data_IF_101293804492
#
_entry.id   IF_101293804492
#
_cell.length_a   1.000
_cell.length_b   1.000
_cell.length_c   1.000
_cell.angle_alpha   90.00
_cell.angle_beta   90.00
_cell.angle_gamma   90.00
#
_symmetry.space_group_name_H-M   'P 1'
#
loop_
_entity.id
_entity.type
_entity.pdbx_description
1 polymer ?
#
# COMPACT_ATOMS: atom_id res chain seq x y z
N UNK A 1 47.03 48.61 -13.36
CA UNK A 1 45.99 48.31 -13.46
C UNK A 1 45.43 46.65 -13.50
N UNK A 2 45.21 46.40 -12.28
CA UNK A 2 44.77 45.19 -11.73
C UNK A 2 44.23 45.28 -11.06
N UNK A 3 43.01 45.32 -11.00
CA UNK A 3 41.62 45.01 -10.02
C UNK A 3 39.82 44.80 -10.97
N UNK A 4 40.63 43.69 -12.03
CA UNK A 4 38.63 43.20 -12.43
C UNK A 4 38.81 41.81 -12.68
N UNK A 5 39.76 41.03 -11.66
CA UNK A 5 39.22 39.34 -11.74
C UNK A 5 38.69 38.68 -11.15
N UNK A 6 38.71 39.85 -9.93
CA UNK A 6 37.99 39.14 -9.05
C UNK A 6 36.44 39.36 -9.13
N UNK A 7 35.81 40.37 -9.55
CA UNK A 7 34.35 41.05 -9.38
C UNK A 7 33.75 39.79 -10.61
N UNK A 8 34.07 39.00 -11.58
CA UNK A 8 33.54 38.20 -12.16
C UNK A 8 33.52 37.14 -11.64
N UNK A 9 33.63 36.39 -10.98
CA UNK A 9 33.89 35.12 -10.50
C UNK A 9 32.51 34.99 -9.34
N UNK A 10 32.42 36.23 -8.66
CA UNK A 10 31.58 36.48 -7.65
C UNK A 10 30.01 37.23 -8.24
N UNK A 11 30.35 37.21 -9.66
CA UNK A 11 29.32 37.36 -10.40
C UNK A 11 28.81 36.32 -10.77
N UNK A 12 29.20 35.45 -11.58
CA UNK A 12 29.29 34.03 -11.81
C UNK A 12 28.62 32.85 -10.64
N UNK A 13 28.74 33.03 -9.75
CA UNK A 13 28.95 32.21 -8.38
C UNK A 13 27.42 32.64 -8.36
N UNK A 14 26.97 33.86 -7.79
CA UNK A 14 25.61 34.68 -7.86
C UNK A 14 24.46 34.33 -8.48
N UNK A 15 24.83 34.59 -10.35
CA UNK A 15 24.20 33.88 -11.18
C UNK A 15 23.31 32.61 -10.92
N UNK A 16 24.80 31.85 -10.76
CA UNK A 16 24.39 30.52 -10.45
C UNK A 16 23.41 29.81 -9.52
N UNK A 17 23.51 31.08 -8.28
CA UNK A 17 22.50 30.54 -7.35
C UNK A 17 21.41 31.17 -7.54
N UNK A 18 21.12 32.09 -8.05
CA UNK A 18 19.98 32.77 -8.66
C UNK A 18 19.33 31.42 -9.30
N UNK A 19 20.10 31.12 -10.57
CA UNK A 19 19.56 30.21 -11.31
C UNK A 19 18.89 28.69 -10.16
N UNK A 20 19.95 28.18 -9.57
CA UNK A 20 19.89 27.26 -8.61
C UNK A 20 18.43 27.80 -8.25
N UNK A 21 18.19 29.31 -7.30
CA UNK A 21 16.94 29.38 -6.62
C UNK A 21 15.77 29.09 -7.57
N UNK A 22 15.65 29.86 -8.65
CA UNK A 22 14.99 29.97 -9.58
C UNK A 22 14.07 28.54 -10.19
N UNK A 23 15.22 27.46 -10.63
CA UNK A 23 14.77 25.90 -10.71
C UNK A 23 14.46 25.24 -9.58
N UNK A 24 15.01 25.89 -7.88
CA UNK A 24 14.29 25.05 -6.99
C UNK A 24 12.96 25.78 -6.33
N UNK A 25 12.56 26.60 -7.05
CA UNK A 25 11.75 27.99 -6.27
C UNK A 25 10.43 26.88 -5.94
N UNK A 26 10.20 26.26 -6.74
CA UNK A 26 8.66 25.23 -6.60
C UNK A 26 9.05 23.74 -5.86
N UNK A 27 10.60 23.60 -5.76
CA UNK A 27 11.12 22.80 -4.77
C UNK A 27 10.31 22.73 -3.08
N UNK A 28 9.25 22.08 -3.01
CA UNK A 28 8.60 22.01 -1.90
C UNK A 28 9.52 20.61 -1.47
N UNK A 29 9.75 20.63 -0.32
CA UNK A 29 10.33 19.53 0.31
C UNK A 29 9.44 18.04 -0.10
N UNK A 30 10.35 17.35 -0.78
CA UNK A 30 9.99 15.73 -1.30
C UNK A 30 9.19 15.13 -0.56
N UNK A 31 7.84 15.98 -0.41
CA UNK A 31 6.87 14.57 0.04
C UNK A 31 7.25 13.09 -0.16
N UNK A 32 7.60 12.09 0.35
CA UNK A 32 7.75 10.76 -0.17
C UNK A 32 6.48 10.16 -0.92
N UNK A 33 6.61 9.79 -2.41
CA UNK A 33 6.11 9.05 -2.97
C UNK A 33 5.83 7.64 -2.14
N UNK A 34 5.10 6.46 -2.45
CA UNK A 34 5.16 5.19 -2.56
C UNK A 34 5.57 4.59 -3.69
N UNK A 35 5.55 5.51 -4.82
CA UNK A 35 6.03 5.08 -6.40
C UNK A 35 7.64 5.31 -6.12
N UNK A 36 8.39 4.29 -7.15
CA UNK A 36 9.67 4.27 -7.00
C UNK A 36 10.24 5.74 -7.75
N UNK A 37 11.06 5.96 -7.35
CA UNK A 37 12.16 7.31 -7.28
C UNK A 37 12.51 7.77 -8.95
N UNK A 38 12.83 6.48 -9.46
CA UNK A 38 13.61 6.14 -11.05
C UNK A 38 12.68 5.86 -12.36
N UNK A 39 11.11 6.48 -11.93
CA UNK A 39 10.85 6.28 -13.09
C UNK A 39 10.31 6.87 -14.17
N UNK A 40 10.61 6.66 -15.44
CA UNK A 40 10.36 7.14 -16.91
C UNK A 40 8.57 7.38 -16.94
N UNK A 41 7.87 7.65 -16.38
CA UNK A 41 6.45 7.72 -16.69
C UNK A 41 5.79 9.30 -16.38
N UNK A 42 5.11 9.72 -17.78
CA UNK A 42 4.29 10.71 -16.78
C UNK A 42 3.04 10.82 -16.45
N UNK A 43 3.02 11.64 -14.78
CA UNK A 43 2.18 11.24 -13.87
C UNK A 43 1.14 12.44 -14.12
N UNK A 44 -0.38 12.35 -14.36
CA UNK A 44 -1.12 13.66 -14.88
C UNK A 44 -1.73 13.74 -13.00
N UNK A 45 -1.56 15.11 -13.33
CA UNK A 45 -2.10 16.14 -11.59
C UNK A 45 -3.42 16.58 -12.08
N UNK A 46 -4.88 16.23 -11.93
CA UNK A 46 -5.61 16.90 -12.33
C UNK A 46 -6.11 18.27 -11.95
N UNK A 47 -6.41 19.17 -12.89
CA UNK A 47 -6.09 20.12 -12.30
C UNK A 47 -7.86 20.75 -12.26
N UNK A 48 -8.10 22.03 -11.67
CA UNK A 48 -9.68 22.09 -11.42
C UNK A 48 -10.16 22.20 -13.05
N UNK A 49 -11.29 22.25 -12.19
CA UNK A 49 -12.23 21.89 -13.76
C UNK A 49 -13.45 20.63 -14.39
N UNK A 50 -13.58 20.51 -15.78
CA UNK A 50 -14.30 19.51 -15.71
C UNK A 50 -13.31 19.01 -16.88
N UNK A 51 -13.16 17.10 -16.33
CA UNK A 51 -11.96 16.21 -17.15
C UNK A 51 -12.76 15.14 -17.90
N UNK A 52 -12.19 14.74 -18.84
CA UNK A 52 -12.41 13.49 -19.42
C UNK A 52 -11.44 12.54 -19.59
N UNK A 53 -11.67 11.43 -18.76
CA UNK A 53 -10.42 10.35 -19.42
C UNK A 53 -10.83 9.01 -20.02
N UNK A 54 -9.99 8.39 -20.52
CA UNK A 54 -10.12 6.68 -20.34
C UNK A 54 -9.08 6.04 -19.71
N UNK A 55 -9.68 4.90 -18.88
CA UNK A 55 -8.95 4.43 -18.09
C UNK A 55 -8.48 2.99 -18.95
N UNK A 56 -7.45 3.00 -19.05
CA UNK A 56 -6.46 1.63 -20.10
C UNK A 56 -6.29 0.67 -19.06
N UNK A 57 -6.99 -0.98 -19.50
CA UNK A 57 -6.71 -2.24 -18.80
C UNK A 57 -4.57 -2.87 -19.06
N UNK A 58 -4.30 -2.85 -17.98
CA UNK A 58 -2.86 -3.60 -17.99
C UNK A 58 -3.05 -4.86 -17.64
N UNK A 59 -2.13 -5.62 -17.69
CA UNK A 59 -1.82 -6.76 -17.40
C UNK A 59 -1.32 -6.81 -15.51
N UNK A 60 -1.86 -6.92 -14.68
CA UNK A 60 -1.01 -7.17 -13.26
C UNK A 60 0.19 -8.30 -12.96
N UNK A 61 1.26 -6.92 -12.27
CA UNK A 61 2.36 -7.72 -12.35
C UNK A 61 2.04 -8.63 -11.10
N UNK A 62 3.52 -9.38 -10.36
CA UNK A 62 3.32 -10.15 -9.45
C UNK A 62 2.76 -9.71 -7.94
N UNK A 63 3.65 -8.22 -7.77
CA UNK A 63 2.88 -7.75 -6.68
C UNK A 63 1.77 -6.96 -6.59
N UNK A 64 0.55 -7.11 -7.52
CA UNK A 64 -0.88 -6.93 -7.38
C UNK A 64 -1.77 -7.47 -5.98
N UNK A 65 -2.30 -6.72 -5.28
CA UNK A 65 -2.73 -7.06 -3.98
C UNK A 65 -3.71 -8.07 -4.03
N UNK A 66 -5.04 -8.09 -5.15
CA UNK A 66 -6.02 -8.44 -5.42
C UNK A 66 -5.53 -9.73 -6.96
N UNK A 67 -5.58 -8.85 -7.92
CA UNK A 67 -5.70 -9.45 -8.99
C UNK A 67 -4.35 -10.50 -9.07
N UNK A 68 -4.22 -11.67 -9.81
CA UNK A 68 -2.97 -12.68 -9.97
C UNK A 68 -2.22 -12.13 -11.27
N UNK A 69 -1.16 -12.75 -11.13
CA UNK A 69 -0.28 -12.15 -12.30
C UNK A 69 -0.49 -12.93 -13.42
N UNK A 70 -0.13 -11.62 -14.28
CA UNK A 70 -0.55 -11.66 -15.85
C UNK A 70 -2.14 -11.69 -15.88
N UNK A 71 -2.91 -11.49 -15.73
CA UNK A 71 -4.53 -10.91 -15.38
C UNK A 71 -4.23 -9.68 -15.77
N UNK A 72 -5.42 -9.24 -16.97
CA UNK A 72 -5.93 -8.17 -17.17
C UNK A 72 -6.78 -7.87 -15.22
N UNK A 73 -6.41 -6.77 -15.10
CA UNK A 73 -7.12 -5.24 -14.56
C UNK A 73 -7.14 -4.09 -15.17
N UNK A 74 -7.85 -2.93 -14.52
CA UNK A 74 -8.05 -2.06 -14.97
C UNK A 74 -7.23 -0.60 -13.79
N UNK A 75 -7.49 -1.08 -12.65
CA UNK A 75 -7.03 -0.20 -11.24
C UNK A 75 -6.05 -0.79 -10.74
N UNK A 76 -5.32 -0.28 -10.23
CA UNK A 76 -4.13 -1.06 -8.99
C UNK A 76 -4.78 -0.38 -7.22
N UNK A 77 -5.59 -1.33 -6.51
CA UNK A 77 -6.39 -0.59 -5.41
C UNK A 77 -5.42 -1.20 -3.89
N UNK A 78 -4.95 0.08 -3.78
CA UNK A 78 -3.70 -0.35 -2.39
C UNK A 78 -3.93 0.67 -1.05
N UNK A 79 -3.90 0.30 -0.19
CA UNK A 79 -4.49 0.81 1.20
C UNK A 79 -2.50 1.54 1.19
N UNK A 80 -2.60 2.80 1.84
CA UNK A 80 -1.06 3.55 2.17
C UNK A 80 -1.47 4.70 3.45
N UNK A 81 -0.39 4.25 3.96
CA UNK A 81 -0.27 5.31 5.54
C UNK A 81 0.41 6.48 4.46
N UNK A 82 -0.20 7.59 4.89
CA UNK A 82 0.38 8.82 4.50
C UNK A 82 0.98 9.68 5.57
N UNK A 83 2.06 10.56 5.08
CA UNK A 83 2.62 11.86 6.05
C UNK A 83 3.14 10.82 6.97
N UNK A 84 4.25 9.93 7.00
CA UNK A 84 4.67 8.79 7.83
C UNK A 84 6.33 9.20 7.99
N UNK A 85 6.63 10.08 9.35
CA UNK A 85 8.06 10.64 9.26
C UNK A 85 8.68 11.81 9.10
N UNK A 86 9.24 12.30 9.63
CA UNK A 86 9.94 13.86 9.06
C UNK A 86 9.78 14.53 7.89
N UNK A 87 9.52 13.24 6.66
CA UNK A 87 10.07 13.45 5.65
C UNK A 87 8.42 13.51 4.63
N UNK A 88 6.87 13.23 6.01
CA UNK A 88 6.13 13.10 5.92
C UNK A 88 5.98 12.09 4.35
N UNK A 89 6.27 10.43 4.35
CA UNK A 89 6.43 9.68 3.15
C UNK A 89 5.01 9.12 2.90
N UNK A 90 4.48 8.82 1.91
CA UNK A 90 3.61 8.58 2.01
C UNK A 90 4.29 6.41 1.63
N UNK A 91 3.93 5.41 2.14
CA UNK A 91 4.38 4.43 1.96
C UNK A 91 2.95 3.28 2.03
N UNK A 92 3.16 2.39 0.98
CA UNK A 92 2.00 0.89 0.95
C UNK A 92 2.02 0.07 2.07
N UNK A 93 0.72 -0.60 2.81
CA UNK A 93 0.92 -0.83 3.87
C UNK A 93 0.69 -2.64 3.90
N UNK A 94 1.79 -3.35 4.40
CA UNK A 94 1.91 -4.57 4.04
C UNK A 94 0.68 -5.54 4.84
N UNK A 95 -0.31 -4.98 5.73
CA UNK A 95 -1.14 -5.89 6.43
C UNK A 95 -2.61 -5.31 5.63
N UNK A 96 -2.75 -4.39 5.20
CA UNK A 96 -3.46 -4.60 4.33
C UNK A 96 -3.82 -4.71 3.30
N UNK A 97 -3.10 -4.85 2.41
CA UNK A 97 -2.43 -5.22 1.06
C UNK A 97 -2.03 -6.96 0.97
N UNK A 98 -1.37 -7.45 1.62
CA UNK A 98 -0.68 -8.47 1.44
C UNK A 98 -0.49 -9.09 2.70
N UNK A 99 -1.90 -8.78 3.48
CA UNK A 99 -1.56 -10.09 5.25
C UNK A 99 -0.18 -10.35 5.70
N UNK A 100 0.36 -9.16 5.70
CA UNK A 100 1.78 -9.13 6.81
C UNK A 100 1.92 -7.92 7.63
N UNK A 101 2.52 -8.83 8.39
CA UNK A 101 3.26 -7.59 9.26
C UNK A 101 3.42 -6.26 9.10
N UNK A 102 3.05 -5.50 10.16
CA UNK A 102 3.23 -3.61 9.44
C UNK A 102 3.20 -2.83 10.75
N UNK A 103 4.35 -2.25 11.04
CA UNK A 103 4.72 -1.57 12.32
C UNK A 103 3.70 -0.47 13.18
N UNK A 104 3.22 0.53 12.08
CA UNK A 104 2.53 1.11 12.12
C UNK A 104 0.89 0.43 12.48
N UNK A 105 0.35 -0.43 11.59
CA UNK A 105 -0.47 -1.00 12.05
C UNK A 105 -0.63 -1.90 13.63
N UNK A 106 0.29 -2.18 13.78
CA UNK A 106 0.50 -2.93 15.34
C UNK A 106 0.78 -1.68 16.30
N UNK A 107 1.23 -0.41 15.73
CA UNK A 107 1.37 0.42 17.24
C UNK A 107 0.28 1.37 16.95
N UNK A 108 -0.61 1.45 16.40
CA UNK A 108 -2.38 1.85 16.36
C UNK A 108 -3.14 0.82 17.38
N UNK A 109 -2.74 -0.71 17.05
CA UNK A 109 -3.47 -1.45 17.92
C UNK A 109 -3.01 -1.38 19.16
N UNK A 110 -1.66 -0.78 19.62
CA UNK A 110 -1.11 -1.32 20.59
C UNK A 110 -1.80 0.01 21.31
N UNK A 111 -1.42 1.06 21.30
CA UNK A 111 -2.21 2.73 21.23
C UNK A 111 -3.61 2.53 21.74
N UNK A 112 -4.38 1.81 21.25
CA UNK A 112 -5.45 1.55 21.38
C UNK A 112 -6.55 0.79 22.03
N UNK A 113 -5.57 -0.12 22.82
CA UNK A 113 -5.63 -0.49 24.22
C UNK A 113 -4.91 -0.10 25.46
N UNK A 114 -4.02 0.93 25.26
CA UNK A 114 -4.20 1.20 27.06
C UNK A 114 -5.32 2.46 26.95
N UNK A 115 -5.36 2.72 27.98
CA UNK A 115 -6.71 3.35 28.92
C UNK A 115 -6.42 4.48 28.88
N UNK A 116 -5.41 5.37 28.91
CA UNK A 116 -4.33 6.80 29.31
C UNK A 116 -4.48 7.60 28.37
N UNK A 117 -4.47 7.29 27.29
CA UNK A 117 -5.01 8.48 25.50
C UNK A 117 -6.35 8.34 25.96
N UNK A 118 -7.09 9.99 25.88
CA UNK A 118 -7.93 10.26 25.40
C UNK A 118 -8.63 10.13 23.86
N UNK A 119 -10.06 10.08 24.02
CA UNK A 119 -10.54 9.29 22.59
C UNK A 119 -10.17 10.48 21.88
N UNK A 120 -10.26 11.69 22.00
CA UNK A 120 -10.29 12.81 20.68
C UNK A 120 -8.92 12.70 20.16
N UNK A 121 -7.65 12.95 21.02
CA UNK A 121 -6.07 12.40 20.70
C UNK A 121 -5.91 10.59 20.10
N UNK A 122 -6.86 10.29 20.39
CA UNK A 122 -7.05 8.22 19.74
C UNK A 122 -7.51 8.37 18.17
N UNK A 123 -8.78 9.57 17.97
CA UNK A 123 -9.23 9.86 16.51
C UNK A 123 -8.07 10.45 15.99
N UNK A 124 -7.48 11.25 16.21
CA UNK A 124 -6.63 12.13 15.77
C UNK A 124 -5.53 11.46 15.30
N UNK A 125 -4.66 10.38 15.92
CA UNK A 125 -3.94 9.61 15.26
C UNK A 125 -4.43 8.36 14.27
N UNK A 126 -5.35 8.29 14.78
CA UNK A 126 -6.16 7.26 14.02
C UNK A 126 -6.27 7.71 12.66
N UNK A 127 -6.75 9.06 12.52
CA UNK A 127 -6.71 9.31 11.32
C UNK A 127 -5.39 9.91 10.43
N UNK A 128 -4.43 9.96 11.28
CA UNK A 128 -3.19 10.79 10.29
C UNK A 128 -2.37 9.25 10.34
N UNK A 129 -2.33 8.18 10.53
CA UNK A 129 -1.64 6.84 10.91
C UNK A 129 -2.09 5.86 10.26
N UNK A 130 -4.18 5.51 10.14
CA UNK A 130 -4.23 4.71 9.71
C UNK A 130 -4.24 4.88 7.93
N UNK A 131 -3.89 3.48 7.77
CA UNK A 131 -3.97 3.48 5.85
C UNK A 131 -5.45 3.78 5.30
N UNK A 132 -4.94 4.75 4.25
CA UNK A 132 -6.02 5.45 3.15
C UNK A 132 -6.02 4.71 2.12
N UNK A 133 -7.28 4.48 1.44
CA UNK A 133 -7.47 3.64 0.24
C UNK A 133 -7.32 4.16 -0.93
N UNK A 134 -6.31 4.26 -1.94
CA UNK A 134 -6.09 4.60 -2.57
C UNK A 134 -6.00 4.06 -4.18
N UNK A 135 -5.94 3.95 -5.43
CA UNK A 135 -5.98 3.61 -6.71
C UNK A 135 -5.37 4.23 -7.59
N UNK A 136 -4.84 3.48 -8.30
CA UNK A 136 -3.42 4.05 -8.87
C UNK A 136 -4.45 3.57 -10.54
N UNK A 137 -4.40 4.00 -11.65
CA UNK A 137 -4.61 3.94 -12.90
C UNK A 137 -3.70 4.53 -14.34
N UNK A 138 -4.04 3.49 -15.45
CA UNK A 138 -3.34 3.82 -16.73
C UNK A 138 -4.08 4.93 -16.83
N UNK A 139 -4.21 6.54 -17.81
CA UNK A 139 -4.81 6.64 -18.17
C UNK A 139 -4.81 7.42 -19.71
N UNK A 140 -5.71 7.83 -20.70
CA UNK A 140 -5.68 8.87 -21.70
C UNK A 140 -6.74 10.12 -21.10
N UNK A 141 -5.71 11.24 -21.25
CA UNK A 141 -6.46 12.69 -21.00
C UNK A 141 -6.77 13.50 -21.92
N UNK A 142 -8.19 13.89 -22.38
CA UNK A 142 -8.93 14.41 -23.24
C UNK A 142 -8.86 15.78 -23.30
N UNK A 143 -8.52 16.60 -21.90
CA UNK A 143 -8.77 17.66 -21.17
C UNK A 143 -8.63 18.90 -22.26
N UNK A 144 -6.99 18.79 -22.94
CA UNK A 144 -6.26 19.79 -23.72
C UNK A 144 -5.15 18.86 -25.04
N UNK A 145 -5.57 19.85 -26.01
CA UNK A 145 -4.57 18.55 -26.64
C UNK A 145 -2.99 18.48 -26.41
N UNK A 146 -2.46 19.06 -25.87
CA UNK A 146 -1.64 19.26 -24.84
C UNK A 146 -1.14 17.91 -23.95
N UNK A 147 -2.20 17.86 -22.85
CA UNK A 147 -2.55 16.45 -22.19
C UNK A 147 -2.56 15.20 -23.26
N UNK A 148 -3.47 15.56 -24.31
CA UNK A 148 -3.52 13.70 -25.31
C UNK A 148 -2.07 14.06 -25.73
N UNK A 149 -1.03 14.74 -26.25
CA UNK A 149 0.05 14.31 -26.65
C UNK A 149 0.75 13.87 -25.29
N UNK A 150 0.69 13.97 -24.48
CA UNK A 150 1.25 12.89 -23.32
C UNK A 150 1.60 11.49 -23.59
N UNK A 151 0.28 11.34 -23.75
CA UNK A 151 0.02 9.47 -24.14
C UNK A 151 -0.89 9.20 -22.70
N UNK A 152 -0.19 7.96 -22.87
CA UNK A 152 -0.51 7.20 -21.41
C UNK A 152 -0.02 8.04 -20.17
N UNK A 153 -0.61 7.91 -19.44
CA UNK A 153 -0.16 9.11 -17.83
C UNK A 153 -0.78 8.17 -16.77
N UNK A 154 0.30 7.94 -15.61
CA UNK A 154 -0.50 7.54 -14.47
C UNK A 154 -1.00 8.06 -13.40
N UNK A 155 -2.39 8.03 -13.24
CA UNK A 155 -2.85 9.03 -12.02
C UNK A 155 -3.01 7.96 -10.73
N UNK A 156 -2.75 8.96 -9.69
CA UNK A 156 -3.42 8.32 -8.16
C UNK A 156 -4.02 9.32 -7.81
N UNK A 157 -5.06 8.53 -7.33
CA UNK A 157 -6.00 9.13 -6.45
C UNK A 157 -7.25 8.52 -5.43
N UNK A 158 -7.66 9.34 -4.50
CA UNK A 158 -8.03 8.91 -3.74
C UNK A 158 -9.27 7.70 -4.35
N UNK A 159 -9.39 6.44 -3.44
CA UNK A 159 -10.72 5.60 -3.96
C UNK A 159 -11.92 6.06 -3.27
N UNK A 160 -12.12 7.14 -2.74
CA UNK A 160 -13.48 7.78 -2.18
C UNK A 160 -13.69 8.89 -3.48
N UNK A 161 -12.88 9.29 -4.29
CA UNK A 161 -13.05 10.54 -4.83
C UNK A 161 -13.43 9.60 -6.18
N UNK A 162 -12.81 8.59 -6.73
CA UNK A 162 -13.07 7.88 -8.09
C UNK A 162 -13.72 6.42 -7.73
N UNK A 163 -13.45 5.28 -7.20
CA UNK A 163 -13.23 4.58 -7.90
C UNK A 163 -14.91 4.23 -6.85
N UNK A 164 -15.06 4.75 -5.64
CA UNK A 164 -16.60 4.96 -4.89
C UNK A 164 -17.43 4.85 -5.90
N UNK A 165 -17.22 6.05 -6.88
CA UNK A 165 -17.73 6.62 -7.44
C UNK A 165 -17.91 6.29 -8.77
N UNK A 166 -17.12 5.67 -9.41
CA UNK A 166 -17.32 4.90 -10.72
C UNK A 166 -18.00 3.29 -10.99
N UNK A 167 -17.78 2.60 -9.65
CA UNK A 167 -17.40 1.69 -9.58
C UNK A 167 -19.52 1.19 -9.60
N UNK A 168 -20.38 2.26 -8.68
CA UNK A 168 -21.79 2.18 -9.18
C UNK A 168 -22.16 2.20 -10.10
N UNK A 169 -21.52 3.19 -10.90
CA UNK A 169 -22.08 3.79 -12.44
C UNK A 169 -21.47 2.29 -13.23
N UNK A 170 -20.71 1.62 -13.32
CA UNK A 170 -20.87 0.88 -13.83
C UNK A 170 -21.97 -0.74 -13.66
N UNK A 171 -22.60 -0.36 -12.82
CA UNK A 171 -23.30 -1.37 -12.16
C UNK A 171 -24.82 -1.22 -13.21
N UNK A 172 -25.77 -1.98 -14.25
CA UNK A 172 -27.07 -1.41 -14.65
C UNK A 172 -28.31 -2.29 -13.59
N UNK A 173 -29.33 -1.66 -14.27
CA UNK A 173 -30.57 -1.94 -13.10
C UNK A 173 -30.70 -3.33 -13.37
N UNK A 174 -30.27 -4.00 -14.08
CA UNK A 174 -30.21 -5.89 -14.09
C UNK A 174 -29.36 -5.98 -13.36
N UNK A 175 -28.39 -5.67 -13.49
CA UNK A 175 -27.37 -6.12 -12.47
C UNK A 175 -26.01 -6.45 -13.12
N UNK A 176 -25.89 -6.42 -14.63
CA UNK A 176 -24.91 -5.89 -15.19
C UNK A 176 -23.86 -5.52 -14.82
N UNK A 177 -22.53 -5.50 -14.85
CA UNK A 177 -21.49 -4.94 -15.45
C UNK A 177 -21.04 -4.43 -16.50
N UNK A 178 -20.88 -2.59 -16.56
CA UNK A 178 -20.26 -2.23 -17.87
C UNK A 178 -18.55 -2.11 -17.81
N UNK A 179 -18.21 -2.74 -18.78
CA UNK A 179 -16.67 -3.08 -18.62
C UNK A 179 -16.46 -1.87 -19.40
N UNK A 180 -16.38 -0.71 -18.63
CA UNK A 180 -16.00 0.63 -19.32
C UNK A 180 -14.28 0.83 -19.76
N UNK A 181 -13.47 0.42 -19.03
CA UNK A 181 -12.01 -0.04 -19.54
C UNK A 181 -11.81 -0.82 -20.81
N UNK A 182 -12.89 -1.83 -20.81
CA UNK A 182 -13.02 -2.63 -22.18
C UNK A 182 -12.28 -1.37 -23.38
N UNK A 183 -11.04 -2.02 -23.80
CA UNK A 183 -10.53 -0.91 -25.07
C UNK A 183 -10.95 -0.92 -26.41
N UNK A 184 -12.39 -1.56 -26.28
CA UNK A 184 -13.04 -1.79 -27.97
C UNK A 184 -14.44 -0.78 -27.44
N UNK A 185 -15.08 -1.28 -26.60
CA UNK A 185 -16.39 -1.16 -25.73
C UNK A 185 -16.54 -0.40 -24.84
N UNK A 186 -15.96 0.27 -24.49
CA UNK A 186 -15.47 0.68 -23.46
C UNK A 186 -16.15 2.12 -23.31
N UNK A 187 -15.76 3.10 -22.33
CA UNK A 187 -16.35 4.13 -21.56
C UNK A 187 -15.24 5.33 -21.56
N UNK A 188 -16.03 6.72 -21.81
CA UNK A 188 -15.01 7.16 -21.13
C UNK A 188 -15.56 7.94 -19.76
N UNK A 189 -14.63 8.33 -19.07
CA UNK A 189 -15.22 8.84 -17.53
C UNK A 189 -14.52 10.30 -17.71
N UNK A 190 -16.30 10.95 -17.87
CA UNK A 190 -16.18 12.51 -17.36
C UNK A 190 -16.36 12.89 -15.67
N UNK A 191 -15.89 13.83 -15.42
CA UNK A 191 -16.34 13.80 -14.21
C UNK A 191 -15.28 15.24 -13.87
N UNK A 192 -16.25 16.57 -12.54
CA UNK A 192 -15.26 17.79 -12.09
C UNK A 192 -14.48 17.65 -11.28
N UNK A 193 -13.24 18.16 -10.96
CA UNK A 193 -12.54 18.18 -9.63
C UNK A 193 -12.79 19.93 -9.38
N UNK A 194 -13.41 19.99 -8.07
CA UNK A 194 -13.39 21.46 -7.78
C UNK A 194 -12.44 22.46 -6.49
N UNK A 195 -11.57 23.16 -6.09
CA UNK A 195 -11.65 23.49 -5.26
C UNK A 195 -10.07 22.56 -4.98
N UNK A 196 -8.75 22.76 -3.81
CA UNK A 196 -7.49 22.79 -3.47
C UNK A 196 -7.25 22.38 -2.37
N UNK A 197 -6.57 21.26 -2.15
CA UNK A 197 -6.42 21.08 -0.33
C UNK A 197 -7.05 19.64 0.17
N UNK A 198 -6.53 19.39 0.90
CA UNK A 198 -7.24 18.17 1.73
C UNK A 198 -8.95 18.54 2.66
N UNK A 199 -9.38 20.10 2.72
CA UNK A 199 -10.68 20.34 2.99
C UNK A 199 -11.83 20.75 2.15
N UNK A 200 -10.93 21.34 1.07
CA UNK A 200 -11.85 21.56 0.18
C UNK A 200 -11.74 20.77 -1.31
N UNK A 201 -10.91 20.09 -1.58
CA UNK A 201 -11.20 19.25 -2.78
C UNK A 201 -12.53 18.88 -2.65
N UNK A 202 -13.24 18.52 -4.13
CA UNK A 202 -14.25 17.68 -4.59
C UNK A 202 -13.96 16.95 -6.06
N UNK A 203 -14.12 16.00 -5.69
CA UNK A 203 -14.63 15.32 -7.18
C UNK A 203 -16.25 15.12 -6.94
N UNK A 204 -16.75 15.52 -8.37
CA UNK A 204 -18.30 15.21 -8.59
C UNK A 204 -18.55 14.99 -9.71
N UNK A 205 -19.68 14.78 -10.50
CA UNK A 205 -20.55 14.51 -11.88
C UNK A 205 -19.92 13.67 -12.70
N UNK A 206 -19.47 12.64 -12.08
CA UNK A 206 -18.64 11.47 -12.31
C UNK A 206 -20.05 10.72 -13.39
N UNK A 207 -19.75 10.83 -14.83
CA UNK A 207 -20.49 9.94 -15.88
C UNK A 207 -19.95 8.96 -16.59
N UNK A 208 -20.29 8.03 -17.55
CA UNK A 208 -19.99 7.20 -18.48
C UNK A 208 -20.31 7.59 -19.59
N UNK A 209 -19.42 7.84 -20.54
CA UNK A 209 -19.67 8.40 -21.81
C UNK A 209 -19.00 7.58 -22.59
N UNK A 210 -20.18 7.68 -23.89
CA UNK A 210 -19.51 6.42 -25.46
C UNK A 210 -18.31 6.98 -25.87
N UNK A 211 -17.45 6.52 -26.46
CA UNK A 211 -16.20 7.10 -26.58
C UNK A 211 -15.98 7.11 -28.59
N UNK A 212 -16.70 8.81 -28.39
CA UNK A 212 -16.86 9.13 -29.77
C UNK A 212 -15.67 10.39 -30.21
N UNK A 213 -15.47 10.44 -31.11
CA UNK A 213 -14.47 11.40 -31.81
C UNK A 213 -15.72 12.91 -31.86
N UNK A 214 -15.19 13.98 -31.86
CA UNK A 214 -15.94 15.46 -32.02
C UNK A 214 -16.86 15.08 -33.16
N UNK A 215 -16.56 13.94 -34.47
CA UNK A 215 -17.47 14.27 -35.55
C UNK A 215 -18.31 12.76 -35.32
N UNK A 216 -18.57 12.40 -33.99
CA UNK A 216 -19.46 11.42 -33.84
C UNK A 216 -19.51 10.04 -34.57
N UNK A 217 -17.97 10.08 -34.45
CA UNK A 217 -17.08 8.52 -34.70
C UNK A 217 -17.15 7.47 -33.36
N UNK A 218 -17.60 6.54 -33.19
CA UNK A 218 -16.85 5.71 -31.89
C UNK A 218 -15.49 5.56 -32.68
N UNK A 219 -14.73 5.57 -31.38
CA UNK A 219 -12.97 4.79 -31.36
C UNK A 219 -12.91 3.63 -30.45
N UNK A 220 -12.22 2.98 -30.45
CA UNK A 220 -11.21 2.11 -29.96
C UNK A 220 -9.80 2.58 -29.84
N UNK A 221 -9.51 1.81 -28.29
CA UNK A 221 -7.97 2.12 -27.56
C UNK A 221 -7.03 1.00 -28.50
N UNK A 222 -6.60 1.69 -29.30
CA UNK A 222 -5.12 0.89 -29.91
C UNK A 222 -4.46 0.17 -29.42
N UNK A 223 -4.30 -1.26 -30.01
CA UNK A 223 -3.37 -2.62 -29.60
C UNK A 223 -1.86 -1.71 -29.14
N UNK A 224 -1.29 -1.05 -29.50
CA UNK A 224 -0.15 -0.38 -29.20
C UNK A 224 -0.28 0.84 -28.24
N UNK A 225 -0.81 0.76 -27.85
CA UNK A 225 -1.15 1.89 -26.39
C UNK A 225 -1.47 0.76 -25.20
N UNK A 226 -2.18 -0.16 -25.29
CA UNK A 226 -2.32 -1.23 -24.75
C UNK A 226 -1.09 -2.21 -24.26
N UNK A 227 -0.56 -2.43 -24.91
CA UNK A 227 0.99 -2.94 -25.36
C UNK A 227 2.11 -1.81 -24.06
N UNK A 228 2.08 -0.51 -24.20
CA UNK A 228 2.52 0.51 -23.16
C UNK A 228 2.05 0.67 -22.06
N UNK A 229 1.08 0.49 -21.79
CA UNK A 229 0.49 0.54 -20.44
C UNK A 229 0.96 -0.23 -19.53
N UNK A 230 1.56 0.93 -18.19
CA UNK A 230 2.38 0.81 -17.36
C UNK A 230 1.41 -0.75 -16.82
N UNK A 231 2.58 -1.58 -15.96
CA UNK A 231 2.63 -2.45 -14.68
C UNK A 231 2.16 -1.85 -13.49
N UNK A 232 0.87 -1.56 -12.84
CA UNK A 232 0.93 -0.51 -11.95
C UNK A 232 1.77 -0.58 -10.91
N UNK A 233 1.97 -1.78 -10.57
CA UNK A 233 1.76 -2.55 -9.47
C UNK A 233 3.87 -2.66 -9.07
N UNK A 234 4.34 -2.69 -10.84
CA UNK A 234 5.98 -2.76 -10.48
C UNK A 234 6.35 -1.44 -10.32
N UNK A 235 5.18 -0.57 -10.34
CA UNK A 235 5.84 1.25 -9.79
C UNK A 235 5.71 1.48 -8.48
N UNK A 236 5.06 0.45 -7.85
CA UNK A 236 5.30 0.92 -6.43
C UNK A 236 6.78 0.35 -5.69
N UNK A 237 7.25 0.77 -4.32
CA UNK A 237 7.77 0.30 -3.25
C UNK A 237 7.17 0.20 -2.08
N UNK A 238 7.01 -1.67 -2.13
CA UNK A 238 6.83 -2.17 -0.72
C UNK A 238 8.04 -2.34 -0.18
N UNK A 239 7.92 -1.42 1.25
CA UNK A 239 9.33 -1.73 1.94
C UNK A 239 8.92 -2.70 2.85
N UNK A 240 10.23 -3.51 3.58
CA UNK A 240 10.24 -4.35 4.63
C UNK A 240 9.74 -3.99 5.44
N UNK A 241 9.48 -4.65 6.69
CA UNK A 241 9.19 -4.64 8.40
C UNK A 241 10.11 -3.08 8.95
N UNK A 242 11.16 -3.63 8.53
CA UNK A 242 12.46 -2.67 9.18
C UNK A 242 12.67 -1.66 8.62
N UNK A 243 12.35 -1.51 7.56
CA UNK A 243 12.67 -0.26 6.60
C UNK A 243 10.87 0.85 7.37
N UNK A 244 10.13 0.58 7.48
CA UNK A 244 9.17 1.01 7.92
C UNK A 244 8.74 1.07 9.48
N UNK A 245 9.56 0.69 10.03
CA UNK A 245 9.53 0.84 11.78
C UNK A 245 10.55 1.85 11.24
N UNK A 246 11.64 1.97 10.71
CA UNK A 246 12.50 3.27 10.75
C UNK A 246 12.22 4.42 10.60
N UNK A 247 11.51 4.20 9.42
CA UNK A 247 10.87 5.30 8.71
C UNK A 247 9.58 6.02 9.50
N UNK A 248 9.04 4.85 10.15
CA UNK A 248 8.20 5.85 11.33
C UNK A 248 8.73 5.84 12.59
N UNK A 249 9.90 5.70 13.15
CA UNK A 249 10.53 6.18 14.09
C UNK A 249 11.74 7.62 14.18
N UNK A 250 11.76 8.04 12.56
CA UNK A 250 12.58 8.54 12.07
C UNK A 250 13.82 8.60 12.24
N UNK A 251 14.32 7.57 11.98
CA UNK A 251 15.98 7.04 12.09
C UNK A 251 16.09 7.25 13.34
N UNK A 252 15.77 7.66 14.49
CA UNK A 252 16.98 7.17 15.83
C UNK A 252 16.83 6.02 15.85
N UNK A 253 17.72 4.95 16.01
CA UNK A 253 18.02 4.21 16.81
C UNK A 253 18.00 4.58 18.78
N UNK A 254 17.16 4.97 18.85
CA UNK A 254 16.24 4.78 19.86
C UNK A 254 16.23 3.38 19.95
N UNK A 255 16.62 2.46 20.63
CA UNK A 255 16.43 1.67 21.31
C UNK A 255 15.49 2.04 22.09
N UNK A 256 14.18 2.24 22.16
CA UNK A 256 13.16 1.48 22.91
C UNK A 256 13.51 0.23 23.45
N UNK A 257 13.91 0.56 24.55
CA UNK A 257 14.18 -0.61 25.45
C UNK A 257 12.91 -1.50 25.41
N UNK A 258 12.75 -2.46 23.92
CA UNK A 258 11.64 -3.90 24.07
C UNK A 258 11.39 -3.46 25.28
N UNK A 259 10.43 -3.39 25.85
CA UNK A 259 10.03 -4.00 27.25
C UNK A 259 10.53 -5.29 27.18
N UNK A 260 11.32 -5.88 27.90
CA UNK A 260 11.73 -6.98 27.68
C UNK A 260 11.14 -8.16 28.39
N UNK A 261 10.07 -8.77 27.05
CA UNK A 261 9.37 -9.60 27.54
C UNK A 261 10.23 -10.64 27.72
N UNK A 262 10.67 -10.46 29.33
CA UNK A 262 11.33 -12.05 29.93
C UNK A 262 10.28 -12.75 29.13
N UNK A 263 11.05 -13.45 27.95
CA UNK A 263 10.81 -14.93 27.91
C UNK A 263 10.90 -15.27 29.34
N UNK A 264 10.49 -15.11 30.54
CA UNK A 264 9.76 -16.26 31.21
C UNK A 264 10.36 -17.97 30.28
N UNK A 265 11.44 -17.99 30.71
CA UNK A 265 11.29 -19.44 30.27
C UNK A 265 10.39 -19.99 30.81
N UNK A 266 9.29 -20.67 29.95
CA UNK A 266 8.12 -21.23 30.38
C UNK A 266 9.36 -22.33 31.44
N UNK A 267 8.96 -22.21 32.90
CA UNK A 267 9.02 -23.31 33.57
C UNK A 267 7.95 -24.08 33.09
N UNK A 268 8.52 -25.36 33.03
CA UNK A 268 7.78 -26.27 32.20
C UNK A 268 6.89 -26.70 33.50
N UNK A 269 5.77 -26.61 33.88
CA UNK A 269 5.15 -26.97 34.82
C UNK A 269 5.23 -28.69 34.86
N UNK A 270 6.09 -29.10 35.75
CA UNK A 270 6.54 -30.36 36.27
C UNK A 270 4.79 -30.92 36.31
N UNK A 271 4.17 -31.43 35.62
CA UNK A 271 2.55 -31.11 35.33
C UNK A 271 2.76 -32.85 35.63
N UNK A 272 3.30 -33.52 36.57
CA UNK A 272 2.46 -35.12 36.88
C UNK A 272 1.34 -34.96 37.03
N UNK A 273 0.75 -36.18 36.42
CA UNK A 273 -0.82 -36.35 35.83
C UNK A 273 -1.08 -36.66 37.45
N UNK A 274 -1.96 -36.18 37.52
CA UNK A 274 -2.70 -36.20 38.99
C UNK A 274 -3.10 -37.91 38.86
N UNK A 275 -3.35 -38.71 38.28
CA UNK A 275 -3.74 -40.26 37.79
C UNK A 275 -2.75 -40.77 37.53
N UNK A 276 -1.67 -40.58 38.02
CA UNK A 276 -0.04 -41.16 37.86
C UNK A 276 0.15 -41.82 36.26
N UNK A 277 -0.50 -41.01 35.67
CA UNK A 277 -0.18 -41.20 33.99
C UNK A 277 0.98 -40.12 33.89
N UNK A 278 1.05 -40.42 32.00
CA UNK A 278 2.30 -39.39 31.14
C UNK A 278 1.28 -38.60 30.91
N UNK A 279 2.33 -37.25 31.42
CA UNK A 279 1.03 -35.61 30.84
C UNK A 279 1.26 -35.73 29.16
N UNK A 280 -0.19 -35.19 28.78
CA UNK A 280 0.30 -34.97 27.05
C UNK A 280 0.41 -36.36 26.57
N UNK A 281 0.57 -37.09 26.99
CA UNK A 281 0.31 -38.95 26.32
C UNK A 281 -1.05 -39.61 26.43
N UNK A 282 -1.27 -39.90 28.02
CA UNK A 282 -2.24 -40.50 28.30
C UNK A 282 -3.36 -39.52 28.24
N UNK A 283 -3.71 -38.34 27.46
CA UNK A 283 -4.80 -37.90 27.59
C UNK A 283 -6.34 -38.60 27.01
N UNK A 284 -7.24 -38.32 28.40
CA UNK A 284 -8.38 -39.45 27.80
C UNK A 284 -8.59 -40.57 28.38
N UNK A 285 -7.80 -41.30 28.81
CA UNK A 285 -7.49 -42.90 28.75
C UNK A 285 -7.21 -43.29 29.87
N UNK A 286 -7.03 -42.54 30.98
CA UNK A 286 -7.43 -42.98 32.54
C UNK A 286 -8.74 -42.85 32.75
N UNK A 287 -9.08 -43.69 34.24
CA UNK A 287 -10.39 -43.16 35.06
C UNK A 287 -10.46 -41.78 35.76
N UNK A 288 -9.05 -41.34 35.87
CA UNK A 288 -8.82 -40.04 36.57
C UNK A 288 -8.89 -38.84 35.78
N UNK A 289 -9.12 -39.03 34.31
CA UNK A 289 -8.81 -37.92 33.48
C UNK A 289 -10.16 -37.30 33.77
N UNK A 290 -11.86 -37.89 33.86
CA UNK A 290 -13.22 -37.42 33.86
C UNK A 290 -13.61 -36.72 35.58
N UNK A 291 -12.59 -36.76 36.36
CA UNK A 291 -12.17 -36.03 37.26
C UNK A 291 -11.19 -35.02 37.61
N UNK A 292 -10.43 -34.94 36.74
CA UNK A 292 -8.98 -33.55 36.53
C UNK A 292 -9.56 -32.59 36.60
N UNK A 293 -9.15 -31.95 37.56
CA UNK A 293 -8.85 -30.32 37.36
C UNK A 293 -9.04 -29.49 35.95
N UNK A 294 -10.24 -28.95 35.99
CA UNK A 294 -10.10 -28.23 34.01
C UNK A 294 -9.10 -27.67 33.76
N UNK A 295 -7.89 -26.59 34.59
CA UNK A 295 -7.19 -26.26 34.54
C UNK A 295 -6.07 -27.74 33.54
N UNK A 296 -5.59 -28.55 34.63
CA UNK A 296 -4.90 -29.64 34.71
C UNK A 296 -5.22 -30.24 33.10
N UNK A 297 -6.71 -30.77 33.28
CA UNK A 297 -7.01 -31.53 32.00
C UNK A 297 -7.11 -30.70 30.47
N UNK A 298 -7.24 -29.38 30.45
CA UNK A 298 -6.37 -28.20 29.14
C UNK A 298 -5.09 -28.31 28.76
N UNK A 299 -4.48 -28.22 29.97
CA UNK A 299 -2.97 -28.33 29.53
C UNK A 299 -2.45 -29.28 29.00
N UNK A 300 -3.06 -31.03 29.82
CA UNK A 300 -3.10 -32.23 28.97
C UNK A 300 -3.25 -32.45 27.73
N UNK A 301 -4.53 -31.89 27.32
CA UNK A 301 -4.84 -31.86 25.75
C UNK A 301 -3.94 -30.89 24.74
N UNK A 302 -3.06 -29.59 25.87
CA UNK A 302 -2.79 -28.96 24.80
C UNK A 302 -1.15 -29.27 24.04
N UNK A 303 -1.03 -30.44 25.12
CA UNK A 303 0.92 -31.14 25.42
C UNK A 303 0.35 -32.36 24.20
N UNK A 304 -0.94 -33.19 24.62
CA UNK A 304 -0.98 -34.11 23.18
C UNK A 304 -1.51 -34.01 22.05
N UNK A 305 -1.86 -32.28 21.65
CA UNK A 305 -1.70 -32.05 20.15
C UNK A 305 -0.55 -31.80 19.58
N UNK A 306 0.37 -31.64 20.14
CA UNK A 306 1.87 -31.12 19.81
C UNK A 306 2.62 -31.97 18.83
N UNK A 307 2.35 -31.80 17.76
CA UNK A 307 3.18 -32.70 16.47
C UNK A 307 4.86 -32.81 17.23
N UNK A 308 4.85 -34.50 17.36
CA UNK A 308 5.67 -35.31 17.89
C UNK A 308 6.53 -34.97 16.58
N UNK A 309 7.89 -34.46 17.23
CA UNK A 309 9.08 -34.07 16.45
C UNK A 309 10.42 -35.26 15.83
N UNK A 310 9.92 -35.86 14.43
CA UNK A 310 10.82 -37.13 14.18
C UNK A 310 11.74 -37.30 14.49
N UNK A 311 12.42 -37.63 15.54
CA UNK A 311 13.79 -38.26 15.71
C UNK A 311 14.85 -39.37 14.77
N UNK A 312 14.53 -38.92 13.41
CA UNK A 312 15.15 -39.77 12.52
C UNK A 312 16.54 -39.13 12.24
N UNK A 313 17.72 -39.48 13.28
CA UNK A 313 18.88 -39.76 12.44
C UNK A 313 19.40 -40.96 12.39
N UNK A 314 19.25 -41.17 11.05
CA UNK A 314 20.29 -42.27 10.50
C UNK A 314 21.50 -41.71 10.21
N UNK A 315 22.54 -42.10 10.52
CA UNK A 315 23.94 -41.98 10.22
C UNK A 315 24.34 -42.91 8.71
N UNK A 316 24.27 -42.37 7.36
CA UNK A 316 25.26 -42.79 6.15
C UNK A 316 26.46 -42.82 6.62
N UNK A 317 27.01 -44.23 7.49
CA UNK A 317 28.40 -44.59 7.17
C UNK A 317 28.41 -45.05 5.43
N UNK A 318 29.90 -44.05 5.45
CA UNK A 318 30.32 -44.53 4.53
C UNK A 318 31.37 -46.16 4.45
N UNK A 319 31.44 -47.02 3.21
CA UNK A 319 32.10 -47.56 3.40
C UNK A 319 32.36 -48.06 0.67
N UNK A 320 33.47 -47.55 0.69
CA UNK A 320 34.74 -48.14 0.46
C UNK A 320 35.04 -49.76 0.87
N UNK A 321 34.52 -50.58 0.14
CA UNK A 321 35.83 -50.68 -1.24
C UNK A 321 34.72 -51.27 -2.30
#
# INVERSE_FOLDING_TARGET
MTERRGTSRVRDELLNATRHSDETKDSTGRFGSFFKDDLDVPFWKCGEGEHIIDILPFRAGKNHPITEDGKYTYLLDIWVHRNIGPNEDNVVCPARNYKKPCPICEYLVDVSKKSDIDEEELNELRSSLRPKRRVVYNILVYDTAEEESKGIQVWEVSHWFMEKRIAPLSKTRTGEYIPFSDPVDGKSIAFYRHGTGAQNTEFGGHRLEDRVTEGGKSYSIGDDLLKKAHILDDLIVISTYDELKKLFHGGSEEEQEEPKVEKEKSKTPDSKCPGEGTFGVDYDQLKPCETCPEKTYRECKKESEKPVADEGKVTRRRRTI
#
